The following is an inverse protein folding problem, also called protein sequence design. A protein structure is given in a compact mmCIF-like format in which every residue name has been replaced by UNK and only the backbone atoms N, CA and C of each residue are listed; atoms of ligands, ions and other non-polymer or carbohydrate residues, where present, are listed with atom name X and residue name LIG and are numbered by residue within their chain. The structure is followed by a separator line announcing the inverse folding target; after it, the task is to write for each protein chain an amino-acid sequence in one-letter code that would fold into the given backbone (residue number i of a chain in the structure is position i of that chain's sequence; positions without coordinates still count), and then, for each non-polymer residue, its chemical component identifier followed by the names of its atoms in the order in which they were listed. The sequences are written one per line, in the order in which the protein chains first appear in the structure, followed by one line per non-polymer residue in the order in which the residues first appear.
data_IF_965386042308
#
_entry.id   IF_965386042308
#
_cell.length_a   1.000
_cell.length_b   1.000
_cell.length_c   1.000
_cell.angle_alpha   90.00
_cell.angle_beta   90.00
_cell.angle_gamma   90.00
#
_symmetry.space_group_name_H-M   'P 1'
#
loop_
_entity.id
_entity.type
_entity.pdbx_description
1 polymer ?
#
# COMPACT_ATOMS: atom_id res chain seq x y z
N UNK A 1 7.70 -2.92 -4.50
CA UNK A 1 8.48 -2.94 -3.66
C UNK A 1 8.72 -4.45 -3.50
N UNK A 2 10.01 -4.76 -2.31
CA UNK A 2 10.71 -5.81 -2.49
C UNK A 2 10.13 -6.83 -1.25
N UNK A 3 9.62 -7.85 -1.16
CA UNK A 3 8.79 -8.69 -0.06
C UNK A 3 8.80 -10.40 -0.34
N UNK A 4 8.69 -10.68 0.62
CA UNK A 4 8.93 -12.33 1.26
C UNK A 4 7.12 -12.40 1.38
N UNK A 5 6.69 -13.48 0.30
CA UNK A 5 5.15 -13.23 -0.08
C UNK A 5 5.27 -15.02 0.32
N UNK A 6 3.92 -15.06 1.19
CA UNK A 6 2.83 -15.92 1.54
C UNK A 6 1.23 -16.22 0.98
N UNK A 7 1.22 -17.36 0.55
CA UNK A 7 -0.34 -17.42 0.71
C UNK A 7 -1.02 -18.13 2.02
N UNK A 8 -2.63 -18.01 2.25
CA UNK A 8 -3.10 -18.36 3.32
C UNK A 8 -4.08 -19.80 2.44
N UNK A 9 -4.13 -19.88 1.11
CA UNK A 9 -5.32 -20.43 0.64
C UNK A 9 -4.57 -21.10 -0.32
N UNK A 10 -5.47 -22.39 -0.59
CA UNK A 10 -4.51 -23.25 -1.46
C UNK A 10 -6.19 -23.58 -2.26
N UNK A 11 -6.39 -23.67 -3.10
CA UNK A 11 -7.57 -23.95 -4.41
C UNK A 11 -8.94 -22.98 -3.12
N UNK A 12 -8.62 -21.96 -3.10
CA UNK A 12 -9.94 -21.41 -2.24
C UNK A 12 -9.75 -21.93 -0.85
N UNK A 13 -9.52 -22.89 -0.39
CA UNK A 13 -9.51 -23.51 1.14
C UNK A 13 -8.12 -22.87 1.96
N UNK A 14 -8.48 -22.39 3.43
CA UNK A 14 -7.58 -21.93 4.02
C UNK A 14 -6.57 -23.42 4.69
N UNK A 15 -5.64 -22.48 4.14
CA UNK A 15 -4.14 -23.23 5.12
C UNK A 15 -4.14 -23.23 6.54
N UNK A 16 -3.39 -24.41 7.21
CA UNK A 16 -2.84 -24.48 8.46
C UNK A 16 -2.07 -23.58 8.97
N UNK A 17 -1.17 -23.37 7.87
CA UNK A 17 0.06 -22.87 8.10
C UNK A 17 -0.12 -21.80 6.74
N UNK A 18 0.60 -20.40 6.57
CA UNK A 18 1.05 -20.04 5.20
C UNK A 18 2.22 -20.72 4.55
N UNK A 19 1.78 -20.84 3.12
CA UNK A 19 3.02 -21.51 2.31
C UNK A 19 3.53 -20.40 1.34
N UNK A 20 4.71 -20.33 0.74
CA UNK A 20 5.16 -19.36 0.24
C UNK A 20 4.31 -19.15 -1.16
N UNK A 21 4.04 -18.00 -1.79
CA UNK A 21 3.02 -17.64 -3.07
C UNK A 21 3.97 -18.72 -4.27
N UNK A 22 5.10 -18.37 -4.35
CA UNK A 22 5.90 -18.67 -5.92
C UNK A 22 7.08 -19.79 -4.48
N UNK A 23 6.84 -21.18 -5.22
CA UNK A 23 8.25 -22.24 -4.66
C UNK A 23 9.40 -22.06 -4.90
N UNK A 24 10.43 -21.98 -3.73
CA UNK A 24 11.79 -21.55 -4.14
C UNK A 24 12.50 -20.41 -4.00
N UNK A 25 10.96 -19.11 -4.55
CA UNK A 25 11.79 -17.55 -4.28
C UNK A 25 11.64 -16.99 -2.94
N UNK A 26 12.56 -16.64 -2.79
CA UNK A 26 12.62 -15.76 -1.31
C UNK A 26 12.54 -14.67 -1.02
N UNK A 27 12.87 -13.61 -2.02
CA UNK A 27 12.56 -12.28 -2.40
C UNK A 27 11.97 -11.81 -4.07
N UNK A 28 11.01 -11.46 -3.87
CA UNK A 28 10.51 -11.03 -4.95
C UNK A 28 9.79 -9.48 -5.05
N UNK A 29 9.53 -9.25 -6.27
CA UNK A 29 8.80 -7.50 -6.46
C UNK A 29 7.63 -7.34 -6.34
N UNK A 30 6.69 -7.38 -5.45
CA UNK A 30 5.18 -6.63 -5.23
C UNK A 30 5.10 -5.49 -6.40
N UNK A 31 4.77 -5.70 -6.90
CA UNK A 31 4.03 -4.27 -8.13
C UNK A 31 2.32 -4.43 -8.22
N UNK A 32 1.69 -2.90 -7.57
CA UNK A 32 -0.02 -2.75 -8.09
C UNK A 32 -0.14 -1.80 -8.60
N UNK A 33 -0.69 -2.66 -10.14
CA UNK A 33 -1.19 -1.46 -11.36
C UNK A 33 -2.37 -1.71 -11.67
N UNK A 34 -2.71 -0.93 -12.70
CA UNK A 34 -3.86 -1.13 -13.63
C UNK A 34 -3.30 -1.73 -15.10
N UNK A 35 -4.49 -2.72 -15.42
CA UNK A 35 -4.43 -3.47 -16.71
C UNK A 35 -5.44 -3.60 -17.36
N UNK A 36 -5.25 -3.21 -18.75
CA UNK A 36 -6.60 -3.90 -19.45
C UNK A 36 -6.24 -5.07 -19.49
N UNK A 37 -7.06 -6.03 -20.05
CA UNK A 37 -7.77 -7.41 -20.00
C UNK A 37 -7.93 -7.40 -21.38
N UNK A 38 -7.30 -8.43 -22.47
CA UNK A 38 -7.82 -8.60 -23.88
C UNK A 38 -9.77 -8.93 -23.61
N UNK A 39 -11.07 -8.02 -24.23
CA UNK A 39 -11.87 -8.43 -24.10
C UNK A 39 -12.62 -7.68 -23.20
N UNK A 40 -11.78 -6.85 -22.33
CA UNK A 40 -12.03 -6.06 -21.14
C UNK A 40 -12.35 -4.70 -21.54
N UNK A 41 -13.06 -4.28 -21.41
CA UNK A 41 -13.56 -2.61 -21.82
C UNK A 41 -12.43 -1.48 -20.58
N UNK A 42 -13.02 -1.81 -19.08
CA UNK A 42 -12.46 -1.24 -18.12
C UNK A 42 -10.82 -1.80 -17.28
N UNK A 43 -10.23 -0.68 -16.98
CA UNK A 43 -9.08 -1.08 -16.76
C UNK A 43 -9.08 -2.40 -14.93
N UNK A 44 -8.71 -3.30 -14.76
CA UNK A 44 -9.03 -4.23 -13.60
C UNK A 44 -7.55 -3.47 -12.63
N UNK A 45 -7.01 -3.91 -11.31
CA UNK A 45 -6.23 -3.47 -10.72
C UNK A 45 -5.53 -4.94 -10.21
N UNK A 46 -4.44 -5.05 -10.35
CA UNK A 46 -3.57 -6.38 -10.16
C UNK A 46 -2.55 -5.99 -9.49
N UNK A 47 -2.07 -7.00 -8.62
CA UNK A 47 -1.25 -6.98 -7.71
C UNK A 47 -0.14 -8.39 -8.42
N UNK A 48 0.98 -7.98 -8.56
CA UNK A 48 1.95 -8.78 -9.15
C UNK A 48 3.32 -9.16 -8.38
N UNK A 49 3.65 -10.83 -8.17
CA UNK A 49 4.84 -10.69 -7.62
C UNK A 49 5.91 -11.02 -9.01
N UNK A 50 7.12 -10.66 -8.83
CA UNK A 50 8.34 -10.98 -10.23
C UNK A 50 9.27 -11.64 -9.42
N UNK A 51 10.20 -11.81 -10.18
CA UNK A 51 11.77 -11.50 -9.87
C UNK A 51 12.37 -10.08 -9.67
N UNK A 52 13.19 -9.76 -8.82
CA UNK A 52 14.19 -8.34 -9.06
C UNK A 52 14.29 -8.09 -10.13
N UNK A 53 14.04 -7.00 -10.77
CA UNK A 53 14.61 -6.40 -11.72
C UNK A 53 13.90 -6.91 -13.48
N UNK A 54 12.93 -8.29 -12.89
CA UNK A 54 12.67 -8.60 -14.24
C UNK A 54 11.22 -8.47 -14.72
N UNK A 55 10.61 -8.74 -15.45
CA UNK A 55 9.34 -8.54 -16.09
C UNK A 55 8.25 -9.53 -15.98
N UNK A 56 8.84 -10.53 -16.03
CA UNK A 56 8.41 -12.23 -15.83
C UNK A 56 7.82 -11.96 -14.43
N UNK A 57 6.40 -12.34 -14.58
CA UNK A 57 4.94 -12.53 -13.83
C UNK A 57 5.13 -13.65 -13.32
N UNK A 58 5.72 -13.70 -11.99
CA UNK A 58 5.45 -15.67 -11.45
C UNK A 58 3.81 -15.58 -10.80
N UNK A 59 3.26 -14.46 -9.84
CA UNK A 59 2.17 -14.76 -9.57
C UNK A 59 1.42 -13.56 -9.69
N UNK A 60 -0.13 -13.50 -9.72
CA UNK A 60 -0.83 -12.65 -9.86
C UNK A 60 -2.34 -12.21 -8.93
N UNK A 61 -2.29 -11.38 -8.31
CA UNK A 61 -3.91 -11.48 -7.68
C UNK A 61 -4.67 -10.52 -8.25
N UNK A 62 -6.02 -10.33 -9.02
CA UNK A 62 -6.86 -9.41 -9.21
C UNK A 62 -7.61 -9.16 -8.52
N UNK A 63 -8.00 -7.96 -8.67
CA UNK A 63 -8.86 -6.63 -7.58
C UNK A 63 -7.75 -6.91 -6.12
N UNK A 64 -6.78 -6.30 -6.26
CA UNK A 64 -6.43 -6.54 -4.68
C UNK A 64 -6.78 -5.56 -3.92
N UNK A 65 -7.26 -6.06 -2.74
CA UNK A 65 -7.30 -5.12 -1.89
C UNK A 65 -6.57 -5.28 -0.42
N UNK A 66 -6.15 -4.18 0.05
CA UNK A 66 -4.89 -3.79 1.48
C UNK A 66 -6.43 -4.38 2.37
N UNK A 67 -5.93 -5.45 3.17
CA UNK A 67 -6.63 -5.76 4.33
C UNK A 67 -5.62 -4.90 5.36
N UNK A 68 -4.44 -5.09 5.44
CA UNK A 68 -3.97 -5.12 6.93
C UNK A 68 -2.46 -4.27 6.34
N UNK A 69 -2.10 -2.97 7.34
CA UNK A 69 -0.76 -2.72 6.95
C UNK A 69 -0.05 -2.68 8.64
N UNK A 70 0.85 -2.89 8.63
CA UNK A 70 1.14 -2.96 10.16
C UNK A 70 2.81 -3.00 10.34
N UNK A 71 3.64 -1.94 10.66
CA UNK A 71 4.62 -2.24 10.22
C UNK A 71 5.39 -2.34 8.80
N UNK A 72 6.15 -3.57 8.76
CA UNK A 72 6.42 -3.95 7.53
C UNK A 72 5.62 -5.28 7.43
N UNK A 73 4.63 -5.15 7.74
CA UNK A 73 3.45 -6.48 7.55
C UNK A 73 2.38 -5.98 6.62
N UNK A 74 1.92 -6.22 5.50
CA UNK A 74 1.34 -5.97 4.41
C UNK A 74 0.54 -7.43 4.05
N UNK A 75 -0.79 -7.07 3.94
CA UNK A 75 -2.19 -8.28 3.86
C UNK A 75 -2.34 -7.90 2.78
N UNK A 76 -2.54 -8.57 1.66
CA UNK A 76 -3.54 -8.34 0.37
C UNK A 76 -4.19 -9.55 0.26
N UNK A 77 -5.92 -9.11 0.11
CA UNK A 77 -6.28 -10.29 -0.61
C UNK A 77 -7.10 -9.96 -1.87
N UNK A 78 -7.48 -10.71 -2.63
CA UNK A 78 -8.11 -10.67 -4.00
C UNK A 78 -8.51 -11.88 -4.75
N UNK A 79 -8.34 -12.41 -5.92
CA UNK A 79 -8.67 -13.33 -6.60
C UNK A 79 -7.34 -13.95 -7.63
N UNK A 80 -7.38 -14.70 -7.24
CA UNK A 80 -5.96 -15.57 -7.96
C UNK A 80 -6.38 -16.88 -9.31
N UNK A 81 -6.17 -16.61 -10.46
CA UNK A 81 -6.95 -17.44 -11.49
C UNK A 81 -5.80 -18.35 -12.28
N UNK A 82 -6.35 -19.91 -12.08
CA UNK A 82 -5.71 -21.15 -11.89
C UNK A 82 -6.02 -22.04 -13.38
N UNK A 83 -5.63 -22.08 -14.44
CA UNK A 83 -5.99 -22.80 -15.46
C UNK A 83 -5.95 -24.41 -14.80
N UNK A 84 -7.18 -25.33 -15.09
CA UNK A 84 -7.57 -26.20 -14.37
C UNK A 84 -6.62 -27.21 -15.71
N UNK A 85 -6.56 -28.58 -15.52
CA UNK A 85 -5.87 -29.55 -16.29
C UNK A 85 -7.17 -29.83 -18.02
N UNK A 86 -8.20 -28.78 -18.07
CA UNK A 86 -8.87 -29.03 -19.35
C UNK A 86 -8.44 -27.69 -19.39
N UNK A 87 -7.43 -26.55 -19.25
CA UNK A 87 -7.40 -25.19 -19.58
C UNK A 87 -8.69 -24.60 -19.33
N UNK A 88 -9.61 -24.20 -18.53
CA UNK A 88 -10.36 -23.39 -18.02
C UNK A 88 -9.73 -22.50 -16.92
N UNK A 89 -9.49 -21.54 -16.99
CA UNK A 89 -9.47 -20.55 -15.95
C UNK A 89 -10.73 -20.33 -14.78
N UNK A 90 -10.07 -20.82 -13.46
CA UNK A 90 -10.98 -20.14 -12.40
C UNK A 90 -9.92 -19.46 -11.51
N UNK A 91 -11.07 -18.46 -11.36
CA UNK A 91 -10.42 -17.64 -10.07
C UNK A 91 -10.97 -18.24 -8.89
N UNK A 92 -10.61 -17.70 -7.63
CA UNK A 92 -10.15 -18.40 -6.65
C UNK A 92 -9.76 -16.90 -5.89
N UNK A 93 -10.68 -16.75 -4.55
CA UNK A 93 -10.27 -16.08 -3.41
C UNK A 93 -8.87 -16.21 -2.43
N UNK A 94 -7.74 -15.34 -2.43
CA UNK A 94 -6.76 -15.67 -1.80
C UNK A 94 -6.32 -14.91 -0.78
N UNK A 95 -5.38 -14.72 -0.60
CA UNK A 95 -5.02 -13.94 0.46
C UNK A 95 -3.31 -14.20 0.77
N UNK A 96 -2.67 -13.09 0.59
CA UNK A 96 -1.22 -13.21 0.59
C UNK A 96 -0.79 -12.20 1.85
N UNK A 97 0.49 -12.61 2.24
CA UNK A 97 0.68 -12.03 3.88
C UNK A 97 2.17 -11.72 3.20
N UNK A 98 2.50 -10.21 3.12
CA UNK A 98 3.77 -9.60 2.44
C UNK A 98 4.34 -9.18 3.75
N UNK A 99 5.95 -9.81 3.52
CA UNK A 99 6.54 -8.84 4.87
C UNK A 99 7.47 -8.41 3.77
N UNK A 100 7.29 -6.87 3.83
CA UNK A 100 8.32 -5.63 2.99
C UNK A 100 9.72 -5.91 3.59
N UNK A 101 10.25 -6.28 2.70
CA UNK A 101 12.00 -5.99 2.61
C UNK A 101 12.37 -4.82 2.92
N UNK A 102 11.95 -3.93 4.14
CA UNK A 102 12.25 -2.41 4.19
C UNK A 102 14.16 -2.76 4.76
N UNK A 103 14.08 -1.73 3.91
CA UNK A 103 16.44 -0.80 4.11
C UNK A 103 16.60 -1.27 6.07
N UNK A 104 17.91 -1.53 5.85
CA UNK A 104 18.53 -1.39 7.57
C UNK A 104 17.78 -0.73 8.52
N UNK A 105 18.29 0.83 7.36
CA UNK A 105 17.97 1.76 8.26
C UNK A 105 16.28 2.62 8.50
N UNK A 106 16.03 1.99 8.02
CA UNK A 106 14.11 2.02 7.89
C UNK A 106 13.49 2.32 9.51
N UNK A 107 12.74 3.31 10.10
CA UNK A 107 12.01 3.74 11.59
C UNK A 107 10.73 3.37 10.59
N UNK A 108 10.40 3.82 9.87
CA UNK A 108 8.71 4.25 9.67
C UNK A 108 8.66 4.14 8.18
N UNK A 109 7.88 4.68 7.82
CA UNK A 109 7.07 5.65 6.62
C UNK A 109 7.07 7.29 6.76
N UNK A 110 7.79 7.45 5.74
CA UNK A 110 7.43 9.08 4.97
C UNK A 110 6.10 9.26 4.23
N UNK A 111 5.13 10.00 4.97
CA UNK A 111 3.70 10.14 4.42
C UNK A 111 3.77 11.11 3.61
N UNK A 112 3.29 11.85 2.50
CA UNK A 112 3.07 12.57 1.71
C UNK A 112 1.71 12.80 1.02
N UNK A 113 1.26 13.89 1.47
CA UNK A 113 -0.26 14.03 0.89
C UNK A 113 -0.21 14.23 -0.65
N UNK A 114 -0.88 13.65 -1.40
CA UNK A 114 -1.64 13.49 -2.64
C UNK A 114 -2.29 14.25 -3.38
N UNK A 115 -3.05 15.21 -2.14
CA UNK A 115 -4.56 15.44 -2.84
C UNK A 115 -4.29 16.76 -1.67
N UNK A 116 -4.88 18.14 -1.83
CA UNK A 116 -5.08 19.22 -1.30
C UNK A 116 -6.34 19.94 -1.71
N UNK A 117 -7.22 19.87 -0.65
CA UNK A 117 -8.68 20.36 -0.74
C UNK A 117 -9.31 19.50 -1.67
N UNK A 118 -9.22 18.10 -1.71
CA UNK A 118 -9.82 17.52 -2.59
C UNK A 118 -9.08 17.19 -3.73
N UNK A 119 -8.41 17.95 -4.08
CA UNK A 119 -7.55 18.34 -5.66
C UNK A 119 -6.26 17.39 -5.88
N UNK A 120 -6.53 16.22 -6.38
CA UNK A 120 -4.93 16.06 -6.61
C UNK A 120 -3.55 16.63 -7.09
N UNK A 121 -2.90 16.35 -6.17
CA UNK A 121 -1.75 17.15 -6.52
C UNK A 121 -0.71 16.58 -7.63
N UNK A 122 0.36 16.73 -8.39
CA UNK A 122 0.80 16.42 -9.43
C UNK A 122 1.93 15.46 -8.73
N UNK A 123 2.55 14.36 -9.35
CA UNK A 123 3.88 13.58 -8.74
C UNK A 123 4.67 14.57 -8.52
N UNK A 124 5.02 15.04 -10.03
CA UNK A 124 6.37 16.12 -10.03
C UNK A 124 6.65 16.85 -8.62
N UNK A 125 5.40 17.62 -8.33
CA UNK A 125 5.17 18.59 -6.97
C UNK A 125 5.39 17.39 -5.51
N UNK A 126 5.15 16.04 -5.65
CA UNK A 126 5.40 15.59 -4.53
C UNK A 126 7.17 15.65 -4.44
N UNK A 127 8.19 15.74 -5.58
CA UNK A 127 9.22 15.48 -5.41
C UNK A 127 10.14 16.68 -4.26
N UNK A 128 11.08 16.48 -2.98
CA UNK A 128 11.12 17.44 -1.81
C UNK A 128 9.96 18.69 -0.88
N UNK A 129 9.05 17.38 -1.40
CA UNK A 129 8.16 17.77 0.10
C UNK A 129 8.50 17.06 1.59
N UNK A 130 7.97 18.18 2.26
CA UNK A 130 8.06 17.02 3.21
C UNK A 130 7.09 16.90 3.44
N UNK A 131 7.58 14.82 4.70
CA UNK A 131 5.78 14.65 4.56
C UNK A 131 5.88 13.94 6.15
N UNK A 132 4.80 13.76 6.61
CA UNK A 132 4.54 13.00 7.96
C UNK A 132 5.12 11.77 8.21
N UNK A 133 6.24 11.57 8.92
CA UNK A 133 7.05 10.45 9.53
C UNK A 133 6.74 9.85 10.17
N UNK A 134 6.72 8.41 9.94
CA UNK A 134 6.18 7.93 11.21
C UNK A 134 5.63 6.63 11.82
N UNK A 135 4.41 5.64 12.23
CA UNK A 135 4.14 4.07 11.77
C UNK A 135 2.97 4.71 11.59
N UNK A 136 3.10 4.01 9.85
CA UNK A 136 1.93 4.10 9.21
C UNK A 136 1.18 2.59 9.45
N UNK A 137 -0.25 2.57 9.50
CA UNK A 137 -1.03 1.54 9.74
C UNK A 137 -2.26 1.43 8.96
N UNK A 138 -2.63 0.20 8.47
CA UNK A 138 -4.26 0.12 7.65
C UNK A 138 -4.59 -0.82 8.59
N UNK A 139 -6.26 -0.71 8.69
CA UNK A 139 -6.76 -2.04 9.32
C UNK A 139 -8.23 -1.77 8.74
N UNK A 140 -8.93 -2.66 9.20
CA UNK A 140 -10.57 -2.70 9.65
C UNK A 140 -11.22 -1.42 10.76
N UNK A 141 -11.78 -0.50 10.24
CA UNK A 141 -12.20 0.15 11.56
C UNK A 141 -13.61 1.14 11.44
N UNK A 142 -14.93 0.89 12.17
CA UNK A 142 -15.97 1.82 12.30
C UNK A 142 -15.96 3.29 11.52
N UNK A 143 -16.38 3.88 10.56
CA UNK A 143 -16.24 4.99 10.05
C UNK A 143 -17.79 5.70 10.47
N UNK A 144 -17.79 6.36 11.66
CA UNK A 144 -18.66 7.46 11.29
C UNK A 144 -19.64 8.28 10.36
N UNK A 145 -18.12 8.98 9.87
CA UNK A 145 -18.65 9.89 8.92
C UNK A 145 -19.13 8.90 7.19
N UNK A 146 -18.90 7.81 7.23
CA UNK A 146 -19.38 7.01 6.20
C UNK A 146 -20.67 5.72 6.68
N UNK A 147 -20.72 5.80 8.17
CA UNK A 147 -21.50 4.49 8.86
C UNK A 147 -21.44 3.20 8.70
N UNK A 148 -20.33 2.58 7.82
CA UNK A 148 -20.27 1.46 8.26
C UNK A 148 -18.55 1.20 8.07
N UNK A 149 -18.07 0.02 8.36
CA UNK A 149 -16.59 -0.72 8.38
C UNK A 149 -16.10 -0.22 6.93
N UNK A 150 -14.95 0.33 7.14
CA UNK A 150 -13.91 0.15 6.29
C UNK A 150 -12.46 -0.08 6.26
N UNK A 151 -11.85 0.45 5.46
CA UNK A 151 -10.34 -0.03 5.74
C UNK A 151 -10.09 1.76 6.20
N UNK A 152 -9.07 1.89 7.03
CA UNK A 152 -8.83 3.15 7.81
C UNK A 152 -7.25 2.78 7.66
N UNK A 153 -7.03 3.99 7.30
CA UNK A 153 -4.80 4.30 7.29
C UNK A 153 -4.96 5.55 7.95
N UNK A 154 -3.72 5.03 9.14
CA UNK A 154 -3.54 5.91 10.25
C UNK A 154 -1.89 5.93 10.30
N UNK A 155 -1.18 7.01 10.35
CA UNK A 155 0.14 8.12 10.38
C UNK A 155 0.31 8.34 11.89
N UNK A 156 1.17 7.45 12.50
CA UNK A 156 1.41 7.75 13.95
C UNK A 156 2.67 8.37 13.66
N UNK A 157 3.15 9.64 14.63
CA UNK A 157 4.06 9.76 14.58
C UNK A 157 5.26 8.99 15.42
N UNK A 158 6.74 9.08 15.47
CA UNK A 158 7.87 8.35 15.82
C UNK A 158 7.70 8.88 17.72
N UNK A 159 7.94 9.98 17.65
CA UNK A 159 7.37 10.54 18.80
C UNK A 159 5.82 9.71 19.86
N UNK A 160 5.33 9.61 20.62
CA UNK A 160 4.65 8.78 21.41
C UNK A 160 3.20 9.83 21.19
N UNK A 161 2.33 9.67 20.43
CA UNK A 161 1.87 10.40 20.12
C UNK A 161 0.27 9.60 19.99
N UNK A 162 -0.90 9.81 21.15
CA UNK A 162 -2.09 9.28 21.94
C UNK A 162 -3.02 9.12 20.36
N UNK A 163 -2.56 10.31 19.50
CA UNK A 163 -3.58 10.92 18.28
C UNK A 163 -2.62 10.15 17.20
N UNK A 164 -3.32 9.68 16.51
CA UNK A 164 -2.67 9.72 14.61
C UNK A 164 -2.26 11.93 13.89
N UNK A 165 -1.10 11.36 13.44
CA UNK A 165 -1.15 12.77 13.04
C UNK A 165 -1.91 12.92 11.45
N UNK A 166 -2.16 11.68 11.23
CA UNK A 166 -2.90 12.12 9.50
C UNK A 166 -4.10 10.46 9.83
N UNK A 167 -5.47 10.71 9.00
CA UNK A 167 -6.16 9.43 9.10
C UNK A 167 -6.35 9.71 7.76
N UNK A 168 -6.91 8.53 6.56
CA UNK A 168 -7.36 8.32 5.71
C UNK A 168 -8.55 7.40 5.88
N UNK A 169 -10.00 7.37 5.41
CA UNK A 169 -11.00 5.91 5.78
C UNK A 169 -11.23 5.69 4.55
N UNK A 170 -11.97 5.02 4.11
CA UNK A 170 -12.07 3.93 2.99
C UNK A 170 -10.61 4.05 1.87
N UNK A 171 -9.60 3.29 3.15
CA UNK A 171 -8.80 3.53 1.73
C UNK A 171 -8.14 2.15 1.39
N UNK A 172 -7.46 2.48 0.52
CA UNK A 172 -7.29 1.42 -0.86
C UNK A 172 -6.21 1.52 -1.33
N UNK A 173 -5.25 0.72 -1.97
CA UNK A 173 -3.81 0.72 -2.48
C UNK A 173 -4.25 0.87 -4.02
N UNK A 174 -3.75 2.03 -4.34
CA UNK A 174 -3.82 3.16 -5.71
C UNK A 174 -2.37 2.55 -6.74
N UNK A 175 -1.62 2.81 -6.37
CA UNK A 175 -0.27 1.99 -6.75
C UNK A 175 0.75 1.14 -5.93
N UNK A 176 1.71 0.45 -6.36
CA UNK A 176 3.33 -0.08 -5.69
C UNK A 176 4.17 0.08 -6.52
N UNK A 177 4.92 0.18 -6.79
CA UNK A 177 6.48 0.25 -7.06
C UNK A 177 7.40 -0.24 -6.37
N UNK A 178 8.92 -0.60 -7.00
CA UNK A 178 9.85 -1.01 -5.90
C UNK A 178 10.20 -0.10 -5.19
N UNK A 179 9.87 0.52 -4.53
CA UNK A 179 10.56 1.99 -3.63
C UNK A 179 9.28 2.52 -3.06
N UNK A 180 8.24 2.38 -3.59
CA UNK A 180 6.91 3.95 -3.27
C UNK A 180 5.72 3.10 -3.13
N UNK A 181 4.54 3.01 -2.54
CA UNK A 181 3.27 2.84 -2.94
C UNK A 181 2.45 4.31 -2.44
N UNK A 182 1.04 4.28 -3.05
CA UNK A 182 0.00 5.45 -2.53
C UNK A 182 -1.19 4.63 -2.19
N UNK A 183 -1.48 5.48 -1.22
CA UNK A 183 -2.99 4.88 -0.44
C UNK A 183 -3.84 5.87 -1.06
N UNK A 184 -5.00 5.32 -1.87
CA UNK A 184 -5.97 6.27 -1.95
C UNK A 184 -6.95 6.54 -1.15
N UNK A 185 -8.07 7.31 -0.65
CA UNK A 185 -9.60 7.09 0.05
C UNK A 185 -9.80 8.76 0.77
N UNK A 186 -10.15 8.81 1.87
CA UNK A 186 -11.27 10.08 1.94
C UNK A 186 -10.82 10.23 2.99
N UNK A 187 -10.29 12.08 3.47
CA UNK A 187 -10.63 12.38 4.38
C UNK A 187 -11.61 13.47 5.49
N UNK A 188 -11.98 12.82 6.29
CA UNK A 188 -13.05 14.09 7.37
C UNK A 188 -12.30 15.52 7.60
N UNK A 189 -12.78 16.20 7.23
CA UNK A 189 -12.26 17.62 7.33
C UNK A 189 -13.72 17.95 8.39
N UNK A 190 -13.41 17.95 9.49
CA UNK A 190 -13.96 18.79 10.64
C UNK A 190 -14.53 19.78 10.46
N UNK A 191 -16.01 20.38 11.30
CA UNK A 191 -16.69 21.65 11.13
C UNK A 191 -15.79 22.70 11.61
N UNK A 192 -15.58 23.50 10.79
CA UNK A 192 -14.46 25.25 11.50
C UNK A 192 -15.49 26.09 11.32
N UNK A 193 -15.73 26.76 12.39
CA UNK A 193 -16.69 27.84 12.36
C UNK A 193 -18.09 28.01 11.47
N UNK A 194 -18.20 28.63 10.52
CA UNK A 194 -19.47 28.28 9.62
C UNK A 194 -19.06 27.19 8.61
N UNK A 195 -18.08 26.51 8.47
CA UNK A 195 -17.79 25.63 7.41
C UNK A 195 -18.43 24.41 8.24
N UNK A 196 -19.25 23.55 7.61
CA UNK A 196 -19.97 22.26 7.90
C UNK A 196 -18.97 20.95 7.78
N UNK A 197 -18.71 20.00 8.88
CA UNK A 197 -17.91 18.79 8.21
C UNK A 197 -18.11 18.38 6.90
N UNK A 198 -16.73 18.11 6.30
CA UNK A 198 -16.96 17.62 4.78
C UNK A 198 -16.51 16.60 5.09
N UNK A 199 -16.42 15.32 3.30
CA UNK A 199 -15.51 14.68 3.39
C UNK A 199 -14.83 14.78 1.79
N UNK A 200 -13.52 14.59 1.71
CA UNK A 200 -13.17 15.22 0.77
C UNK A 200 -12.06 14.09 0.21
N UNK A 201 -11.68 14.08 -1.29
CA UNK A 201 -10.68 12.55 -1.84
C UNK A 201 -10.01 13.32 -1.28
N UNK A 202 -8.69 12.14 -0.98
CA UNK A 202 -7.65 12.55 -0.34
C UNK A 202 -6.50 10.99 -0.46
N UNK A 203 -4.73 11.10 -0.35
CA UNK A 203 -4.28 10.23 -0.38
C UNK A 203 -2.75 10.88 0.11
N UNK A 204 -1.97 9.28 0.08
CA UNK A 204 -0.86 9.60 0.07
C UNK A 204 0.04 8.73 -0.36
N UNK A 205 1.56 9.46 -0.69
CA UNK A 205 2.63 8.60 -1.26
C UNK A 205 3.54 8.36 -0.53
N UNK A 206 3.58 7.15 0.30
CA UNK A 206 3.99 6.55 1.35
C UNK A 206 5.53 5.75 0.65
N UNK A 207 6.75 6.48 1.44
CA UNK A 207 8.09 5.97 1.30
C UNK A 207 8.62 5.57 2.46
N UNK A 208 9.88 4.54 2.42
CA UNK A 208 10.23 4.11 3.92
C UNK A 208 11.21 5.13 4.32
N UNK A 209 10.78 5.90 5.47
CA UNK A 209 11.66 6.78 6.02
C UNK A 209 13.24 6.10 6.77
N UNK A 210 14.13 6.35 5.93
CA UNK A 210 15.36 5.78 6.32
C UNK A 210 16.37 6.64 7.20
N UNK A 211 16.56 6.95 8.40
CA UNK A 211 17.61 7.71 9.63
C UNK A 211 18.50 7.95 8.92
N UNK A 212 18.79 8.81 7.85
CA UNK A 212 19.97 9.72 7.20
C UNK A 212 20.32 10.45 8.12
N UNK A 213 21.60 10.46 9.11
CA UNK A 213 21.84 11.46 9.84
C UNK A 213 21.84 12.87 9.01
N UNK A 214 21.34 13.95 9.26
CA UNK A 214 21.31 15.14 8.53
C UNK A 214 22.73 15.54 8.40
N UNK A 215 23.28 15.20 7.55
CA UNK A 215 25.00 16.06 7.44
C UNK A 215 24.24 17.49 7.45
N UNK A 216 25.38 17.81 8.22
CA UNK A 216 25.53 19.56 8.56
C UNK A 216 25.45 20.59 7.31
N UNK A 217 24.96 21.30 7.02
CA UNK A 217 24.91 22.52 6.03
C UNK A 217 26.46 22.70 5.48
N UNK A 218 27.27 22.48 6.11
CA UNK A 218 28.92 22.71 6.09
C UNK A 218 29.25 21.07 5.63
N UNK A 219 29.15 19.76 5.66
CA UNK A 219 28.97 18.91 5.03
C UNK A 219 28.16 18.56 3.64
N UNK A 220 26.89 18.61 3.78
CA UNK A 220 26.23 19.28 2.65
C UNK A 220 27.51 19.58 1.47
N UNK A 221 27.85 21.07 1.63
CA UNK A 221 28.47 22.08 1.11
C UNK A 221 29.91 21.20 1.15
N UNK A 222 30.23 20.00 1.52
CA UNK A 222 31.86 19.76 0.69
C UNK A 222 31.59 18.56 0.12
N UNK A 223 30.25 18.18 -0.35
CA UNK A 223 29.97 16.76 -1.11
C UNK A 223 30.28 17.59 -2.30
N UNK A 224 29.62 18.82 -2.44
CA UNK A 224 29.39 19.31 -3.82
C UNK A 224 30.85 19.98 -4.49
#
# INVERSE_FOLDING_TARGET
MKVWAKRRRDDGVVLGAPVPVVEGASLLELVVVEITEEGNRRPIKVARLMPIGEQRILAQLKMPTLVQLKGWKLVLSGIEELRDDHNNVRGMAQTWLCELHAPTAAVGFRVKDTFVCGVRVPRASLSGTGGTRGKLVVTGDYSSALQRHAACAEVHRHEISTFPAGRLIDCHLEFMSDTTFALGGLRVREAHGDDPQRIERAGWLCEFDIYERELTKREARMLR
#
